data_IF_808868916611
#
_entry.id   IF_808868916611
#
_cell.length_a   1.000
_cell.length_b   1.000
_cell.length_c   1.000
_cell.angle_alpha   90.00
_cell.angle_beta   90.00
_cell.angle_gamma   90.00
#
_symmetry.space_group_name_H-M   'P 1'
#
loop_
_entity.id
_entity.type
_entity.pdbx_description
1 polymer ?
#
# COMPACT_ATOMS: atom_id res chain seq x y z
N UNK A 1 4.18 -0.67 11.14
CA UNK A 1 5.94 -1.09 10.32
C UNK A 1 6.17 -0.07 9.35
N UNK A 2 6.98 0.55 9.13
CA UNK A 2 7.47 1.62 8.26
C UNK A 2 8.06 1.13 6.83
N UNK A 3 8.66 0.10 7.21
CA UNK A 3 9.22 -1.09 5.92
C UNK A 3 9.39 -2.53 6.62
N UNK A 4 9.28 -3.20 5.43
CA UNK A 4 8.87 -5.46 6.09
C UNK A 4 10.57 -5.48 6.68
N UNK A 5 11.61 -4.61 6.70
CA UNK A 5 12.63 -4.80 7.40
C UNK A 5 12.64 -5.11 8.93
N UNK A 6 13.16 -5.70 9.58
CA UNK A 6 13.08 -5.98 10.96
C UNK A 6 14.74 -5.13 11.57
N UNK A 7 14.23 -4.57 12.47
CA UNK A 7 15.20 -3.45 13.28
C UNK A 7 15.38 -3.53 14.97
N UNK A 8 16.47 -3.42 15.15
CA UNK A 8 16.87 -3.89 16.41
C UNK A 8 15.48 -2.74 17.49
N UNK A 9 15.54 -3.36 18.55
CA UNK A 9 14.82 -3.54 20.03
C UNK A 9 15.19 -1.18 19.62
N UNK A 10 14.26 -0.80 19.59
CA UNK A 10 13.90 0.86 19.82
C UNK A 10 14.18 1.25 18.70
N UNK A 11 14.53 0.78 17.79
CA UNK A 11 14.94 1.26 16.16
C UNK A 11 13.79 1.48 15.01
N UNK A 12 14.10 1.79 14.49
CA UNK A 12 12.67 1.85 12.87
C UNK A 12 13.87 1.47 11.49
N UNK A 13 13.09 0.92 10.89
CA UNK A 13 14.06 0.86 9.14
C UNK A 13 13.50 1.96 8.61
N UNK A 14 14.11 2.38 8.20
CA UNK A 14 13.51 3.96 7.03
C UNK A 14 14.39 3.97 5.95
N UNK A 15 14.18 4.63 4.79
CA UNK A 15 14.20 4.84 3.33
C UNK A 15 14.79 6.31 3.52
N UNK A 16 15.81 6.41 3.21
CA UNK A 16 16.46 7.69 2.79
C UNK A 16 16.73 8.27 0.88
N UNK A 17 15.89 9.10 1.08
CA UNK A 17 15.93 9.23 -0.47
C UNK A 17 17.24 10.39 -0.81
N UNK A 18 17.95 10.05 -1.77
CA UNK A 18 18.90 10.92 -2.59
C UNK A 18 17.48 11.88 -3.61
N UNK A 19 18.96 12.96 -4.03
CA UNK A 19 18.23 13.62 -5.06
C UNK A 19 17.75 12.80 -6.22
N UNK A 20 18.49 11.72 -6.59
CA UNK A 20 17.71 11.32 -7.50
C UNK A 20 16.93 10.07 -7.18
N UNK A 21 15.68 9.47 -9.01
CA UNK A 21 14.89 8.22 -7.69
C UNK A 21 15.86 6.95 -7.50
N UNK A 22 16.87 6.45 -8.34
CA UNK A 22 17.59 5.74 -7.68
C UNK A 22 18.34 5.54 -6.40
N UNK A 23 18.91 6.98 -6.31
CA UNK A 23 19.43 7.07 -4.93
C UNK A 23 18.59 7.01 -3.47
N UNK A 24 18.57 5.74 -3.11
CA UNK A 24 17.67 5.20 -1.91
C UNK A 24 18.92 4.49 -0.85
N UNK A 25 19.38 5.47 0.07
CA UNK A 25 19.76 4.20 1.17
C UNK A 25 18.92 3.31 2.50
N UNK A 26 18.98 1.96 2.85
CA UNK A 26 18.35 1.78 3.64
C UNK A 26 19.33 1.93 4.52
N UNK A 27 18.21 2.59 5.97
CA UNK A 27 19.02 2.94 7.71
C UNK A 27 18.03 2.65 8.72
N UNK A 28 18.85 2.60 9.85
CA UNK A 28 17.71 2.30 10.93
C UNK A 28 17.92 3.96 11.79
N UNK A 29 16.50 4.24 12.40
CA UNK A 29 16.55 5.35 13.28
C UNK A 29 15.78 5.04 14.63
N UNK A 30 16.28 5.67 15.49
CA UNK A 30 15.83 5.61 16.97
C UNK A 30 13.88 6.09 16.46
N UNK A 31 12.99 4.81 17.66
CA UNK A 31 11.71 5.88 17.58
C UNK A 31 12.09 6.59 18.29
N UNK A 32 12.33 7.05 19.38
CA UNK A 32 12.02 8.57 20.06
C UNK A 32 12.65 9.41 19.33
N UNK A 33 13.43 9.26 18.32
CA UNK A 33 13.33 10.22 17.05
C UNK A 33 12.36 11.16 16.45
N UNK A 34 11.22 9.88 15.85
CA UNK A 34 10.11 10.46 15.88
C UNK A 34 9.36 11.53 15.96
N UNK A 35 9.65 12.71 14.94
CA UNK A 35 8.48 14.15 15.26
C UNK A 35 6.89 14.11 15.36
N UNK A 36 6.92 13.13 14.33
CA UNK A 36 5.66 13.21 13.59
C UNK A 36 5.64 11.56 12.47
N UNK A 37 4.25 11.04 12.69
CA UNK A 37 3.96 10.23 12.00
C UNK A 37 2.40 10.39 11.32
N UNK A 38 2.20 9.91 9.93
CA UNK A 38 0.74 9.83 9.08
C UNK A 38 0.98 8.33 8.93
N UNK A 39 -0.86 7.83 9.44
CA UNK A 39 -0.89 6.49 8.43
C UNK A 39 -1.59 6.97 6.92
N UNK A 40 -1.51 5.69 6.13
CA UNK A 40 -2.27 5.90 4.92
C UNK A 40 -3.58 6.84 4.84
N UNK A 41 -3.87 6.33 5.98
CA UNK A 41 -5.72 6.68 6.20
C UNK A 41 -5.91 8.24 6.58
N UNK A 42 -4.72 8.74 6.76
CA UNK A 42 -4.83 10.41 6.82
C UNK A 42 -4.02 11.22 6.08
N UNK A 43 -4.00 10.28 4.72
CA UNK A 43 -3.26 11.22 3.62
C UNK A 43 -4.48 10.90 2.47
N UNK A 44 -5.53 11.22 2.58
CA UNK A 44 -6.66 11.14 1.46
C UNK A 44 -6.96 12.47 0.92
N UNK A 45 -5.66 13.57 1.02
CA UNK A 45 -5.71 14.82 0.04
C UNK A 45 -6.79 15.68 -0.15
N UNK A 46 -6.96 17.01 -0.36
CA UNK A 46 -8.42 17.54 -0.47
C UNK A 46 -7.89 18.46 -1.53
N UNK A 47 -8.92 19.03 -2.43
CA UNK A 47 -9.12 19.87 -3.63
C UNK A 47 -8.08 19.55 -5.01
N UNK A 48 -8.14 20.34 -5.64
CA UNK A 48 -8.19 20.22 -7.49
C UNK A 48 -6.54 19.89 -7.91
N UNK A 49 -7.08 18.96 -8.08
CA UNK A 49 -5.39 17.42 -8.39
C UNK A 49 -5.37 18.13 -10.38
N UNK A 50 -3.79 18.18 -10.63
CA UNK A 50 -3.63 18.20 -11.68
C UNK A 50 -2.93 16.86 -12.61
N UNK A 51 -2.20 16.23 -11.53
CA UNK A 51 -1.62 14.87 -11.74
C UNK A 51 -2.75 13.74 -11.43
N UNK A 52 -2.45 13.07 -12.94
CA UNK A 52 -3.61 11.52 -12.62
C UNK A 52 -3.73 10.97 -11.35
N UNK A 53 -2.41 10.47 -10.75
CA UNK A 53 -2.39 9.89 -9.80
C UNK A 53 -3.16 10.58 -8.75
N UNK A 54 -3.03 11.73 -8.66
CA UNK A 54 -3.85 12.58 -7.52
C UNK A 54 -5.36 12.59 -8.12
N UNK A 55 -5.81 12.49 -9.31
CA UNK A 55 -7.05 12.76 -9.70
C UNK A 55 -7.72 11.08 -9.24
N UNK A 56 -6.47 10.13 -9.83
CA UNK A 56 -7.32 8.86 -9.48
C UNK A 56 -8.12 8.03 -7.89
N UNK A 57 -6.50 9.47 -6.83
CA UNK A 57 -6.75 8.98 -5.73
C UNK A 57 -8.26 9.96 -5.21
N UNK A 58 -8.52 11.05 -5.94
CA UNK A 58 -9.77 11.51 -5.51
C UNK A 58 -11.50 11.03 -6.12
N UNK A 59 -10.88 9.86 -7.28
CA UNK A 59 -11.76 9.25 -8.18
C UNK A 59 -12.44 8.15 -7.55
N UNK A 60 -11.27 7.13 -6.90
CA UNK A 60 -11.85 6.39 -5.71
C UNK A 60 -11.89 6.46 -4.81
N UNK A 61 -11.87 7.92 -4.21
CA UNK A 61 -12.25 7.83 -2.86
C UNK A 61 -13.62 7.92 -2.55
N UNK A 62 -14.69 7.84 -2.86
CA UNK A 62 -16.00 7.87 -2.48
C UNK A 62 -16.31 6.02 -2.28
N UNK A 63 -15.99 5.52 -3.55
CA UNK A 63 -15.93 3.82 -3.65
C UNK A 63 -15.36 3.37 -2.59
N UNK A 64 -13.67 4.01 -2.36
CA UNK A 64 -13.08 2.84 -1.41
C UNK A 64 -13.18 3.26 0.30
N UNK A 65 -13.91 4.79 0.65
CA UNK A 65 -14.63 5.06 2.04
C UNK A 65 -16.30 4.40 1.79
N UNK A 66 -16.66 3.55 0.82
CA UNK A 66 -18.08 3.01 0.55
C UNK A 66 -17.44 1.41 1.38
N UNK A 67 -16.62 0.75 0.94
CA UNK A 67 -16.38 -0.85 1.62
C UNK A 67 -16.02 -0.76 3.14
N UNK A 68 -16.42 0.38 3.63
CA UNK A 68 -15.96 0.66 5.05
C UNK A 68 -15.21 -0.01 5.64
N UNK A 69 -14.11 0.00 5.28
CA UNK A 69 -12.50 -0.67 5.41
C UNK A 69 -11.61 0.43 5.57
N UNK A 70 -10.74 0.39 6.80
CA UNK A 70 -9.28 1.35 6.02
C UNK A 70 -8.83 0.84 5.33
N UNK A 71 -8.15 2.16 4.53
CA UNK A 71 -7.51 1.99 3.17
C UNK A 71 -6.91 3.72 3.49
N UNK A 72 -5.80 3.90 2.90
CA UNK A 72 -5.08 4.67 1.78
C UNK A 72 -3.97 4.92 0.87
N UNK A 73 -3.52 5.95 0.52
CA UNK A 73 -2.17 5.83 -0.58
C UNK A 73 -1.25 5.78 0.52
N UNK A 74 -0.47 5.29 -0.28
CA UNK A 74 1.25 4.72 -0.09
C UNK A 74 2.10 5.42 -0.95
N UNK A 75 3.22 4.71 -1.29
CA UNK A 75 3.95 5.10 -2.51
C UNK A 75 4.28 6.63 -2.52
N UNK A 76 4.79 7.34 -3.82
CA UNK A 76 4.98 8.65 -4.36
C UNK A 76 3.98 9.25 -4.02
N UNK A 77 2.10 8.95 -4.08
CA UNK A 77 1.43 9.98 -3.40
C UNK A 77 1.41 9.52 -1.82
N UNK A 78 1.79 9.17 -1.42
CA UNK A 78 1.62 9.05 0.41
C UNK A 78 2.58 9.80 0.57
N UNK A 79 3.99 9.68 0.23
CA UNK A 79 5.06 10.02 0.22
C UNK A 79 5.20 11.70 0.38
N UNK A 80 4.54 12.25 -0.86
CA UNK A 80 3.95 13.56 -1.43
C UNK A 80 3.16 14.80 -0.44
N UNK A 81 2.01 13.66 -0.04
CA UNK A 81 0.97 14.33 0.75
C UNK A 81 1.47 13.89 1.93
N UNK A 82 2.18 13.44 2.84
CA UNK A 82 2.77 12.99 3.96
C UNK A 82 4.00 14.70 4.21
N UNK A 83 4.59 15.11 3.22
CA UNK A 83 6.08 15.69 3.13
C UNK A 83 6.00 17.31 2.76
N UNK A 84 4.91 17.15 2.03
CA UNK A 84 4.84 18.18 0.80
C UNK A 84 5.74 17.94 -0.06
N UNK A 85 6.98 17.18 -0.27
CA UNK A 85 7.68 17.60 -1.59
C UNK A 85 7.28 17.09 -2.88
N UNK A 86 7.53 17.25 -3.82
CA UNK A 86 6.76 17.09 -4.95
C UNK A 86 7.95 16.46 -5.55
N UNK A 87 7.11 15.02 -5.86
CA UNK A 87 8.05 13.64 -6.50
C UNK A 87 6.83 12.96 -7.62
N UNK A 88 5.98 13.40 -7.74
CA UNK A 88 4.98 12.68 -8.90
C UNK A 88 5.18 13.74 -9.77
N UNK A 89 4.81 12.77 -11.06
CA UNK A 89 5.18 13.20 -12.40
C UNK A 89 3.82 12.51 -13.33
N UNK A 90 3.39 12.92 -14.78
CA UNK A 90 2.64 12.54 -15.59
C UNK A 90 2.33 11.74 -15.64
N UNK A 91 2.74 10.60 -15.54
CA UNK A 91 3.49 8.79 -15.19
C UNK A 91 3.49 8.17 -14.33
N UNK A 92 3.17 8.87 -13.25
CA UNK A 92 2.99 8.00 -11.86
C UNK A 92 2.15 7.59 -11.55
N UNK A 93 2.47 6.15 -11.37
CA UNK A 93 1.09 5.30 -10.51
C UNK A 93 0.93 5.65 -9.39
N UNK A 94 -0.27 5.21 -8.92
CA UNK A 94 -1.31 5.08 -7.52
C UNK A 94 -0.89 4.24 -6.85
N UNK A 95 -0.12 4.30 -5.35
CA UNK A 95 -0.37 2.90 -4.99
C UNK A 95 -0.87 2.78 -3.56
N UNK A 96 -1.95 2.07 -3.35
CA UNK A 96 -2.61 1.80 -2.17
C UNK A 96 -3.07 0.84 -1.02
N UNK A 97 -3.23 0.75 0.10
CA UNK A 97 -3.64 -0.05 0.64
C UNK A 97 -5.17 -0.12 1.18
N UNK A 98 -5.16 -1.29 1.31
CA UNK A 98 -6.89 -2.01 2.36
C UNK A 98 -6.36 -2.70 2.72
N UNK A 99 -6.82 -2.54 4.39
CA UNK A 99 -6.82 -3.20 5.57
C UNK A 99 -7.92 -4.01 5.13
N UNK A 100 -7.46 -5.59 5.15
CA UNK A 100 -8.93 -6.41 5.31
C UNK A 100 -8.41 -7.47 6.63
N UNK A 101 -8.77 -7.11 7.26
CA UNK A 101 -8.90 -7.93 8.57
C UNK A 101 -9.74 -9.41 8.32
N UNK A 102 -10.78 -9.65 7.79
CA UNK A 102 -11.31 -10.49 7.20
C UNK A 102 -11.32 -11.00 5.99
N UNK A 103 -11.46 -11.86 5.23
CA UNK A 103 -10.83 -12.58 4.22
C UNK A 103 -11.78 -11.86 2.73
N UNK A 104 -11.56 -11.28 1.88
CA UNK A 104 -11.89 -10.89 1.03
C UNK A 104 -11.85 -11.73 -0.16
N UNK A 105 -13.60 -12.07 -0.71
CA UNK A 105 -13.64 -13.28 -1.80
C UNK A 105 -12.95 -12.93 -2.87
N UNK A 106 -12.67 -14.12 -3.83
CA UNK A 106 -12.15 -13.84 -5.12
C UNK A 106 -13.05 -13.12 -5.99
N UNK A 107 -14.01 -13.23 -5.93
CA UNK A 107 -15.62 -12.28 -6.43
C UNK A 107 -15.30 -10.97 -6.41
N UNK A 108 -15.36 -10.26 -5.03
CA UNK A 108 -15.22 -9.80 -4.19
C UNK A 108 -13.98 -8.36 -5.16
N UNK A 109 -13.30 -9.34 -4.87
CA UNK A 109 -11.39 -8.78 -5.29
C UNK A 109 -11.48 -8.41 -6.70
N UNK A 110 -12.36 -9.17 -7.53
CA UNK A 110 -12.40 -8.81 -9.04
C UNK A 110 -13.34 -7.95 -9.32
N UNK A 111 -14.22 -7.59 -8.66
CA UNK A 111 -15.26 -6.43 -8.73
C UNK A 111 -14.07 -5.44 -8.07
N UNK A 112 -13.61 -5.43 -7.38
CA UNK A 112 -12.77 -3.91 -6.47
C UNK A 112 -11.87 -4.09 -8.03
N UNK A 113 -11.07 -4.80 -8.74
CA UNK A 113 -10.16 -4.68 -9.58
C UNK A 113 -10.44 -3.75 -10.46
N UNK A 114 -11.57 -4.16 -11.25
CA UNK A 114 -12.70 -3.66 -12.23
C UNK A 114 -12.51 -2.29 -11.93
N UNK A 115 -12.94 -2.02 -11.00
CA UNK A 115 -13.71 -0.57 -10.69
C UNK A 115 -12.13 -0.02 -10.40
N UNK A 116 -10.99 -0.49 -9.95
CA UNK A 116 -9.67 0.68 -9.96
C UNK A 116 -8.88 0.62 -11.48
N UNK A 117 -9.85 -0.40 -12.05
CA UNK A 117 -8.97 -0.24 -13.78
C UNK A 117 -9.38 1.03 -14.40
N UNK A 118 -10.64 1.51 -14.11
CA UNK A 118 -11.38 2.38 -14.56
C UNK A 118 -10.52 4.02 -14.46
N UNK A 119 -9.68 3.86 -13.17
CA UNK A 119 -9.09 4.99 -12.67
C UNK A 119 -8.07 5.51 -14.34
N UNK A 120 -8.16 7.46 -13.96
CA UNK A 120 -7.14 7.64 -14.85
C UNK A 120 -5.40 7.40 -14.91
N UNK A 121 -4.92 6.34 -14.19
CA UNK A 121 -3.49 5.61 -13.79
C UNK A 121 -3.91 4.81 -13.19
N UNK A 122 -2.67 3.97 -13.65
CA UNK A 122 -2.48 2.40 -13.25
C UNK A 122 -2.93 2.58 -11.32
N UNK A 123 -3.29 1.63 -10.70
CA UNK A 123 -3.61 1.63 -9.08
C UNK A 123 -2.95 0.64 -8.96
N UNK A 124 -1.92 0.24 -8.20
CA UNK A 124 -1.70 -0.92 -7.56
C UNK A 124 -2.00 -0.88 -6.08
N UNK A 125 -3.25 -1.67 -5.93
CA UNK A 125 -3.79 -2.14 -4.46
C UNK A 125 -3.23 -3.29 -3.84
N UNK A 126 -2.58 -3.11 -2.44
CA UNK A 126 -2.07 -4.22 -1.72
C UNK A 126 -3.65 -4.39 -0.89
N UNK A 127 -3.87 -5.56 -0.84
CA UNK A 127 -4.55 -5.66 0.73
C UNK A 127 -3.92 -6.50 1.51
N UNK A 128 -3.74 -5.78 2.83
CA UNK A 128 -3.38 -6.39 3.96
C UNK A 128 -3.85 -7.18 4.82
N UNK A 129 -3.62 -7.97 5.21
CA UNK A 129 -4.24 -9.17 5.80
C UNK A 129 -3.26 -9.10 7.38
N UNK A 130 -3.83 -9.94 8.56
CA UNK A 130 -3.22 -10.19 9.18
C UNK A 130 -1.67 -10.82 9.16
N UNK A 131 -2.16 -11.20 8.23
CA UNK A 131 -0.29 -12.38 7.97
C UNK A 131 0.43 -11.74 7.23
N UNK A 132 -0.13 -10.59 6.57
CA UNK A 132 1.50 -9.75 5.60
C UNK A 132 0.27 -8.93 4.23
N UNK A 133 0.84 -8.78 2.69
CA UNK A 133 -0.04 -8.53 1.96
C UNK A 133 0.09 -9.10 1.03
N UNK A 134 -0.85 -9.24 -0.03
CA UNK A 134 -0.90 -9.52 -1.55
C UNK A 134 -1.31 -8.76 -2.23
N UNK A 135 -0.83 -8.38 -3.42
CA UNK A 135 -1.29 -7.73 -4.61
C UNK A 135 -2.56 -8.17 -4.83
N UNK A 136 -4.12 -7.36 -4.77
CA UNK A 136 -5.12 -7.28 -5.42
C UNK A 136 -5.33 -8.17 -6.80
N UNK A 137 -4.23 -7.10 -7.62
CA UNK A 137 -4.10 -7.99 -9.18
C UNK A 137 -4.00 -9.17 -8.82
N UNK A 138 -3.08 -10.05 -8.47
CA UNK A 138 -2.90 -11.55 -8.32
C UNK A 138 -3.74 -12.10 -7.51
N UNK A 139 -4.44 -11.47 -6.19
CA UNK A 139 -5.68 -12.02 -6.01
C UNK A 139 -7.21 -12.41 -6.19
N UNK A 140 -7.68 -11.40 -7.28
CA UNK A 140 -8.14 -11.25 -8.49
C UNK A 140 -8.11 -12.37 -9.43
N UNK A 141 -6.66 -12.32 -9.88
CA UNK A 141 -6.31 -13.66 -10.71
C UNK A 141 -6.89 -14.66 -10.63
N UNK A 142 -6.13 -15.60 -11.88
CA UNK A 142 -7.11 -17.07 -12.05
C UNK A 142 -5.93 -18.29 -11.40
N UNK A 143 -4.24 -17.42 -10.19
CA UNK A 143 -3.61 -18.21 -9.84
C UNK A 143 -4.25 -18.59 -8.61
N UNK A 144 -4.24 -20.19 -8.62
CA UNK A 144 -4.25 -20.58 -7.11
C UNK A 144 -3.95 -20.04 -5.73
N UNK A 145 -2.54 -20.08 -5.89
CA UNK A 145 -1.67 -19.54 -4.77
C UNK A 145 -1.00 -17.57 -5.34
N UNK A 146 -1.32 -17.23 -4.42
CA UNK A 146 -0.65 -15.79 -4.43
C UNK A 146 0.61 -15.67 -3.92
N UNK A 147 1.54 -14.31 -3.86
CA UNK A 147 2.37 -14.14 -3.07
C UNK A 147 2.30 -13.51 -1.79
N UNK A 148 2.26 -13.84 -1.03
CA UNK A 148 2.31 -13.38 0.49
C UNK A 148 3.49 -12.61 1.24
N UNK A 149 3.40 -11.17 1.31
CA UNK A 149 4.70 -10.68 1.53
C UNK A 149 4.27 -10.04 2.79
N UNK A 150 5.54 -11.24 3.53
CA UNK A 150 5.34 -10.81 5.06
C UNK A 150 6.69 -9.89 6.04
N UNK A 151 6.38 -9.31 6.93
CA UNK A 151 8.30 -8.95 7.81
C UNK A 151 9.05 -10.56 7.99
N UNK A 152 8.56 -11.63 7.54
CA UNK A 152 9.55 -12.71 7.52
C UNK A 152 9.89 -13.28 6.28
N UNK A 153 9.64 -12.43 5.25
CA UNK A 153 9.93 -12.76 3.88
C UNK A 153 8.51 -13.15 3.05
N UNK A 154 8.47 -13.52 1.94
CA UNK A 154 7.75 -13.66 1.02
C UNK A 154 7.25 -15.12 0.74
N UNK A 155 6.48 -15.49 0.53
CA UNK A 155 5.77 -17.06 0.41
C UNK A 155 4.63 -17.05 -0.23
N UNK A 156 4.14 -18.19 -1.19
CA UNK A 156 3.00 -18.49 -2.25
C UNK A 156 2.05 -19.04 -1.13
N UNK A 157 1.01 -18.74 -1.02
CA UNK A 157 -0.38 -19.05 -0.47
C UNK A 157 -1.23 -19.26 -0.92
N UNK A 158 -2.33 -20.00 -0.93
CA UNK A 158 -3.67 -20.60 -1.21
C UNK A 158 -4.91 -19.54 -0.64
N UNK A 159 -4.32 -19.47 0.55
CA UNK A 159 -5.41 -18.17 1.22
C UNK A 159 -4.63 -17.39 2.30
N UNK A 160 -4.49 -16.02 1.55
CA UNK A 160 -3.89 -14.81 2.43
C UNK A 160 -4.02 -14.45 3.58
N UNK A 161 -5.29 -15.18 4.16
CA UNK A 161 -6.04 -14.87 6.06
C UNK A 161 -5.69 -16.30 6.46
N UNK A 162 -5.10 -17.07 6.40
CA UNK A 162 -4.94 -18.24 7.14
C UNK A 162 -3.48 -18.59 7.90
N UNK A 163 -3.63 -18.86 8.79
CA UNK A 163 -2.55 -19.28 10.02
C UNK A 163 -1.73 -20.32 9.34
N UNK A 164 -3.11 -21.36 8.95
CA UNK A 164 -2.25 -22.86 9.06
C UNK A 164 -1.18 -23.26 7.76
N UNK A 165 -1.21 -22.17 6.35
CA UNK A 165 -0.60 -22.21 5.42
C UNK A 165 0.84 -21.51 6.08
N UNK A 166 0.83 -20.66 6.71
CA UNK A 166 1.93 -20.07 6.98
C UNK A 166 3.17 -20.66 8.14
N UNK A 167 2.62 -22.10 9.23
CA UNK A 167 2.91 -22.86 9.81
C UNK A 167 3.92 -24.08 8.85
N UNK A 168 3.73 -24.35 7.98
CA UNK A 168 4.17 -25.55 6.98
C UNK A 168 5.64 -25.06 6.08
#
# INVERSE_FOLDING_TARGET
MVRRAVAGAGRVAVGVRGSQRGERLAAEMPVASIKRRCSPEQLRGEGRAELAALQALHAVTPFMDSLGLSWGPTGGVGYQLATGIAVLHHGSDLDLVLRTPAALTRVDAKALYQVLCAAPCRIDLQLETPFGAVALAEWAGASKRVLLKSRHGACLVSDPWSVLELSA
#
